data_IF_702058692234
#
_entry.id   IF_702058692234
#
_cell.length_a   1.000
_cell.length_b   1.000
_cell.length_c   1.000
_cell.angle_alpha   90.00
_cell.angle_beta   90.00
_cell.angle_gamma   90.00
#
_symmetry.space_group_name_H-M   'P 1'
#
loop_
_entity.id
_entity.type
_entity.pdbx_description
1 polymer ?
#
# COMPACT_ATOMS: atom_id res chain seq x y z
N UNK A 1 17.13 -4.64 27.14
CA UNK A 1 17.10 -6.28 27.68
C UNK A 1 17.37 -7.05 26.30
N UNK A 2 18.65 -7.66 26.18
CA UNK A 2 18.95 -8.48 25.31
C UNK A 2 18.17 -10.24 25.23
N UNK A 3 17.65 -10.42 23.99
CA UNK A 3 16.67 -11.79 23.68
C UNK A 3 17.85 -12.76 24.38
N UNK A 4 17.29 -13.57 24.98
CA UNK A 4 18.55 -14.89 25.15
C UNK A 4 17.91 -15.79 24.46
N UNK A 5 18.63 -17.40 24.50
CA UNK A 5 18.27 -18.17 23.15
C UNK A 5 16.58 -19.04 23.92
N UNK A 6 17.06 -19.07 25.04
CA UNK A 6 16.08 -19.97 26.21
C UNK A 6 14.80 -18.89 26.04
N UNK A 7 15.00 -17.51 25.71
CA UNK A 7 13.54 -16.98 25.92
C UNK A 7 13.15 -16.60 24.77
N UNK A 8 13.78 -16.92 23.31
CA UNK A 8 13.28 -17.10 22.31
C UNK A 8 12.81 -18.66 21.51
N UNK A 9 13.32 -19.28 22.05
CA UNK A 9 13.10 -20.99 22.89
C UNK A 9 11.19 -20.66 23.38
N UNK A 10 11.36 -19.84 24.37
CA UNK A 10 9.63 -20.00 24.75
C UNK A 10 9.28 -18.98 23.73
N UNK A 11 9.36 -17.60 23.01
CA UNK A 11 8.42 -16.63 22.47
C UNK A 11 8.09 -18.00 21.19
N UNK A 12 8.99 -18.70 20.52
CA UNK A 12 8.98 -19.69 19.39
C UNK A 12 8.09 -21.21 19.96
N UNK A 13 7.96 -21.46 21.06
CA UNK A 13 7.02 -22.87 21.82
C UNK A 13 6.24 -22.83 21.35
N UNK A 14 5.29 -21.69 21.45
CA UNK A 14 3.30 -20.80 21.21
C UNK A 14 3.34 -21.55 19.71
N UNK A 15 3.98 -21.25 18.67
CA UNK A 15 3.48 -21.57 17.47
C UNK A 15 3.39 -23.67 16.87
N UNK A 16 2.33 -23.26 16.46
CA UNK A 16 2.45 -24.77 15.86
C UNK A 16 3.90 -25.27 14.80
N UNK A 17 4.04 -26.61 14.73
CA UNK A 17 5.62 -27.19 14.25
C UNK A 17 5.74 -26.78 12.77
N UNK A 18 4.64 -26.72 12.21
CA UNK A 18 4.88 -25.95 10.55
C UNK A 18 5.17 -25.08 10.63
N UNK A 19 4.77 -23.71 11.75
CA UNK A 19 4.79 -22.08 11.63
C UNK A 19 6.44 -22.12 12.31
N UNK A 20 6.14 -22.99 13.28
CA UNK A 20 7.58 -22.77 14.05
C UNK A 20 9.19 -23.29 13.32
N UNK A 21 8.83 -24.19 12.52
CA UNK A 21 10.29 -24.34 11.52
C UNK A 21 10.41 -23.17 10.64
N UNK A 22 9.23 -22.87 10.04
CA UNK A 22 9.63 -21.16 9.40
C UNK A 22 10.25 -20.17 10.08
N UNK A 23 9.30 -19.74 11.17
CA UNK A 23 9.82 -18.63 12.09
C UNK A 23 11.19 -18.70 12.61
N UNK A 24 11.86 -20.14 12.61
CA UNK A 24 12.97 -20.11 13.17
C UNK A 24 14.04 -19.63 12.02
N UNK A 25 13.57 -19.68 10.87
CA UNK A 25 14.50 -19.08 9.91
C UNK A 25 14.56 -17.12 10.04
N UNK A 26 13.44 -16.95 10.22
CA UNK A 26 13.65 -15.20 10.49
C UNK A 26 13.57 -14.52 12.10
N UNK A 27 14.34 -15.63 12.60
CA UNK A 27 14.85 -14.45 13.70
C UNK A 27 16.40 -15.05 14.09
N UNK A 28 17.16 -14.39 14.24
CA UNK A 28 18.41 -14.16 14.64
C UNK A 28 18.68 -13.56 15.48
N UNK A 29 19.83 -13.89 16.41
CA UNK A 29 20.59 -13.46 17.35
C UNK A 29 21.47 -12.78 17.51
N UNK A 30 21.60 -11.09 17.20
CA UNK A 30 22.53 -10.61 17.05
C UNK A 30 24.04 -10.42 17.42
N UNK A 31 25.10 -11.23 17.28
CA UNK A 31 26.29 -11.18 17.95
C UNK A 31 27.22 -9.89 17.52
N UNK A 32 27.64 -9.24 18.67
CA UNK A 32 28.18 -7.90 18.31
C UNK A 32 29.96 -7.78 17.86
N UNK A 33 30.61 -8.89 17.65
CA UNK A 33 31.54 -9.14 17.22
C UNK A 33 31.77 -9.97 15.83
N UNK A 34 30.92 -10.62 14.98
CA UNK A 34 30.88 -10.59 13.92
C UNK A 34 31.61 -10.26 12.92
N UNK A 35 32.52 -10.53 12.22
CA UNK A 35 33.47 -9.83 10.45
C UNK A 35 32.01 -10.04 9.59
N UNK A 36 31.68 -11.25 9.49
CA UNK A 36 30.76 -11.32 8.80
C UNK A 36 29.45 -11.28 8.62
N UNK A 37 28.24 -11.03 7.88
CA UNK A 37 26.89 -10.48 7.96
C UNK A 37 26.37 -11.77 8.22
N UNK A 38 25.30 -11.82 9.20
CA UNK A 38 24.58 -13.04 9.91
C UNK A 38 23.69 -13.12 8.73
N UNK A 39 23.22 -14.64 8.44
CA UNK A 39 22.23 -14.48 7.28
C UNK A 39 21.11 -14.82 8.06
N UNK A 40 20.21 -14.33 7.59
CA UNK A 40 18.76 -14.30 7.87
C UNK A 40 17.79 -14.49 6.76
N UNK A 41 16.67 -15.85 6.66
CA UNK A 41 15.54 -15.93 5.85
C UNK A 41 14.77 -14.55 5.54
N UNK A 42 14.80 -13.95 5.02
CA UNK A 42 13.82 -12.65 4.22
C UNK A 42 13.70 -12.82 2.56
N UNK A 43 11.85 -12.17 2.64
CA UNK A 43 11.90 -11.78 1.55
C UNK A 43 10.88 -13.29 1.56
N UNK A 44 10.30 -14.11 2.09
CA UNK A 44 9.43 -15.26 1.77
C UNK A 44 8.18 -14.50 1.77
N UNK A 45 7.01 -15.60 1.68
CA UNK A 45 5.98 -15.69 1.57
C UNK A 45 5.00 -15.43 3.25
N UNK A 46 4.42 -14.52 3.59
CA UNK A 46 3.89 -14.22 5.05
C UNK A 46 2.81 -16.12 5.59
N UNK A 47 3.32 -16.04 6.30
CA UNK A 47 2.45 -17.87 7.28
C UNK A 47 1.07 -17.46 6.99
N UNK A 48 -0.44 -18.03 6.62
CA UNK A 48 -1.58 -17.42 7.12
C UNK A 48 -1.28 -17.21 8.45
N UNK A 49 -2.56 -16.41 9.18
CA UNK A 49 -3.24 -16.25 10.52
C UNK A 49 -2.25 -15.76 11.55
N UNK A 50 -0.70 -15.64 10.97
CA UNK A 50 0.29 -14.71 11.97
C UNK A 50 0.03 -13.43 12.51
N UNK A 51 -0.65 -12.80 12.17
CA UNK A 51 -0.83 -11.18 11.81
C UNK A 51 0.19 -10.50 11.75
N UNK A 52 0.29 -10.36 10.69
CA UNK A 52 1.91 -9.62 9.62
C UNK A 52 1.29 -8.30 9.51
N UNK A 53 2.71 -7.49 9.61
CA UNK A 53 2.17 -6.17 9.32
C UNK A 53 2.39 -5.90 8.12
N UNK A 54 3.05 -6.12 7.18
CA UNK A 54 3.04 -6.76 5.78
C UNK A 54 1.48 -5.94 5.21
N UNK A 55 1.56 -4.69 4.30
CA UNK A 55 0.72 -4.62 3.23
C UNK A 55 0.98 -5.76 1.96
N UNK A 56 0.27 -5.10 1.01
CA UNK A 56 0.53 -5.73 -0.68
C UNK A 56 0.94 -4.42 -1.66
N UNK A 57 1.31 -5.17 -2.72
CA UNK A 57 1.87 -4.59 -3.77
C UNK A 57 1.60 -2.99 -4.03
N UNK A 58 0.01 -3.07 -4.41
CA UNK A 58 -0.85 -2.01 -4.51
C UNK A 58 -0.33 -0.54 -3.30
N UNK A 59 -0.40 -1.46 -2.00
CA UNK A 59 -0.08 -0.33 -0.84
C UNK A 59 1.84 -0.17 -1.73
N UNK A 60 2.70 -0.66 -1.87
CA UNK A 60 4.03 -0.52 -2.31
C UNK A 60 3.98 0.42 -3.78
N UNK A 61 2.97 0.33 -4.47
CA UNK A 61 3.29 0.93 -5.79
C UNK A 61 2.65 2.60 -5.49
N UNK A 62 1.15 2.10 -5.30
CA UNK A 62 0.39 3.63 -5.13
C UNK A 62 0.75 4.35 -4.00
N UNK A 63 0.37 3.82 -2.73
CA UNK A 63 1.11 4.39 -1.37
C UNK A 63 2.08 5.03 -1.24
N UNK A 64 3.01 4.02 -1.90
CA UNK A 64 4.29 5.03 -1.29
C UNK A 64 5.16 5.50 -2.30
N UNK A 65 5.09 4.71 -3.50
CA UNK A 65 6.15 5.08 -4.59
C UNK A 65 5.39 6.24 -5.35
N UNK A 66 4.47 5.60 -6.58
CA UNK A 66 3.63 7.14 -7.51
C UNK A 66 3.37 7.91 -6.58
N UNK A 67 2.59 7.30 -5.33
CA UNK A 67 1.17 8.21 -4.87
C UNK A 67 1.55 9.38 -5.01
N UNK A 68 3.25 9.92 -4.08
CA UNK A 68 3.79 11.30 -4.31
C UNK A 68 4.27 12.15 -5.35
N UNK A 69 3.74 11.68 -6.38
CA UNK A 69 3.91 12.62 -7.67
C UNK A 69 2.89 13.61 -7.77
N UNK A 70 2.95 15.00 -7.78
CA UNK A 70 2.20 15.78 -7.22
C UNK A 70 0.94 16.39 -8.50
N UNK A 71 2.18 16.06 -9.76
CA UNK A 71 1.61 16.73 -11.08
C UNK A 71 1.03 15.50 -12.11
N UNK A 72 0.78 14.28 -11.22
CA UNK A 72 0.28 13.14 -11.66
C UNK A 72 -1.10 12.74 -11.03
N UNK A 73 -2.26 12.75 -12.53
CA UNK A 73 -3.23 11.73 -11.49
C UNK A 73 -2.96 10.71 -11.47
N UNK A 74 -3.39 10.09 -10.43
CA UNK A 74 -3.25 8.51 -9.68
C UNK A 74 -4.90 7.65 -9.89
N UNK A 75 -5.19 6.88 -10.95
CA UNK A 75 -6.10 6.39 -10.73
C UNK A 75 -6.29 4.69 -10.46
N UNK A 76 -7.09 4.67 -9.21
CA UNK A 76 -7.11 3.32 -9.24
C UNK A 76 -7.90 2.41 -9.64
N UNK A 77 -7.79 1.69 -10.23
CA UNK A 77 -8.54 0.43 -11.14
C UNK A 77 -9.05 -0.51 -10.02
N UNK A 78 -10.50 -0.63 -9.04
CA UNK A 78 -10.68 -1.56 -8.50
C UNK A 78 -12.33 -1.03 -7.81
N UNK A 79 -12.57 -1.69 -6.39
CA UNK A 79 -13.92 -1.58 -5.93
C UNK A 79 -12.60 -0.39 -5.12
N UNK A 80 -13.93 0.80 -4.29
CA UNK A 80 -13.46 1.74 -3.95
C UNK A 80 -12.69 1.52 -2.59
N UNK A 81 -12.57 0.86 -1.40
CA UNK A 81 -11.99 0.39 -0.76
C UNK A 81 -10.47 0.17 -0.34
N UNK A 82 -9.59 0.31 -1.88
CA UNK A 82 -8.31 0.36 -1.68
C UNK A 82 -7.88 1.49 -1.64
N UNK A 83 -8.38 2.31 -2.49
CA UNK A 83 -8.71 4.01 -2.85
C UNK A 83 -9.03 5.09 -1.22
N UNK A 84 -9.59 4.42 -0.72
CA UNK A 84 -10.20 5.00 0.33
C UNK A 84 -9.05 5.38 1.66
N UNK A 85 -8.50 3.81 1.50
CA UNK A 85 -7.54 3.58 3.02
C UNK A 85 -5.94 3.37 2.40
N UNK A 86 -5.74 4.04 1.27
CA UNK A 86 -4.85 5.11 1.20
C UNK A 86 -4.91 6.39 0.75
N UNK A 87 -6.29 6.78 1.11
CA UNK A 87 -6.34 8.21 1.10
C UNK A 87 -5.89 9.04 2.60
N UNK A 88 -5.07 10.00 2.15
CA UNK A 88 -4.22 10.90 3.49
C UNK A 88 -3.60 9.84 4.40
N UNK A 89 -3.45 8.31 4.41
CA UNK A 89 -2.93 7.95 5.55
C UNK A 89 -1.25 7.87 5.16
N UNK A 90 -0.59 7.97 4.33
CA UNK A 90 0.60 8.44 4.07
C UNK A 90 0.95 9.67 4.02
N UNK A 91 1.75 10.66 4.64
CA UNK A 91 1.52 11.81 5.49
C UNK A 91 2.92 12.24 4.17
N UNK A 92 2.83 12.07 2.73
CA UNK A 92 3.84 12.95 1.54
C UNK A 92 2.80 14.47 1.61
N UNK A 93 4.08 15.06 1.80
CA UNK A 93 3.30 16.54 1.74
C UNK A 93 4.07 17.23 0.45
N UNK A 94 3.03 17.78 -0.28
CA UNK A 94 3.49 18.51 -1.67
C UNK A 94 2.82 19.69 -1.67
N UNK A 95 3.21 20.41 -2.02
CA UNK A 95 3.00 22.03 -2.79
C UNK A 95 2.62 22.24 -3.79
N UNK A 96 1.65 22.73 -4.23
CA UNK A 96 1.68 23.04 -6.06
C UNK A 96 2.75 24.14 -6.09
N UNK A 97 2.97 23.65 -7.53
CA UNK A 97 3.99 25.10 -8.68
C UNK A 97 3.26 26.06 -8.83
N UNK A 98 3.76 26.47 -9.74
CA UNK A 98 3.99 27.55 -10.41
C UNK A 98 2.30 27.59 -11.19
N UNK A 99 2.51 26.14 -11.98
CA UNK A 99 1.01 25.37 -12.40
C UNK A 99 0.22 25.29 -11.74
N UNK A 100 -0.18 25.46 -10.17
CA UNK A 100 -1.24 25.37 -9.13
C UNK A 100 -1.75 23.97 -8.91
N UNK A 101 -0.27 22.90 -9.79
CA UNK A 101 -1.12 21.34 -9.92
C UNK A 101 -0.55 20.49 -8.56
N UNK A 102 -1.41 20.25 -7.54
CA UNK A 102 -1.39 19.19 -6.64
C UNK A 102 -2.46 18.11 -6.33
N UNK A 103 -1.91 17.24 -6.88
CA UNK A 103 -2.96 15.99 -6.80
C UNK A 103 -3.18 14.93 -5.89
N UNK A 104 -2.42 14.90 -4.81
CA UNK A 104 -1.69 14.14 -3.99
C UNK A 104 -2.94 14.00 -3.30
N UNK A 105 -3.46 14.97 -2.66
CA UNK A 105 -4.59 14.65 -1.56
C UNK A 105 -6.10 14.41 -2.05
N UNK A 106 -5.99 13.97 -3.13
CA UNK A 106 -7.35 13.34 -3.97
C UNK A 106 -7.31 12.15 -4.14
N UNK A 107 -8.09 11.24 -4.17
CA UNK A 107 -8.46 9.91 -4.55
C UNK A 107 -9.44 9.76 -5.62
N UNK A 108 -9.01 9.05 -7.11
CA UNK A 108 -9.64 8.66 -7.42
C UNK A 108 -9.59 7.54 -7.81
N UNK A 109 -10.57 6.92 -8.09
CA UNK A 109 -11.03 5.60 -8.17
C UNK A 109 -11.89 5.20 -9.55
N UNK A 110 -11.98 4.17 -10.18
CA UNK A 110 -13.41 3.18 -10.97
C UNK A 110 -14.36 3.13 -10.34
N UNK A 111 -14.31 3.10 -9.12
CA UNK A 111 -14.91 2.40 -8.19
C UNK A 111 -15.75 1.13 -8.80
N UNK A 112 -15.29 -0.03 -9.03
CA UNK A 112 -15.64 -1.37 -9.67
C UNK A 112 -17.02 -1.80 -8.66
N UNK A 113 -18.45 -1.40 -9.62
CA UNK A 113 -19.49 -2.49 -8.72
C UNK A 113 -19.06 -4.23 -9.74
N UNK A 114 -20.10 -4.56 -8.95
CA UNK A 114 -19.98 -6.15 -9.52
C UNK A 114 -20.51 -6.46 -11.17
N UNK A 115 -21.10 -5.46 -11.69
CA UNK A 115 -21.74 -5.75 -13.06
C UNK A 115 -20.14 -5.85 -13.57
N UNK A 116 -19.11 -4.44 -13.33
CA UNK A 116 -17.51 -4.41 -13.84
C UNK A 116 -17.00 -5.99 -13.26
N UNK A 117 -16.99 -6.17 -12.25
CA UNK A 117 -16.83 -7.78 -12.07
C UNK A 117 -16.88 -9.20 -13.06
N UNK A 118 -18.30 -8.95 -12.85
CA UNK A 118 -19.05 -10.31 -13.85
C UNK A 118 -19.04 -10.10 -15.54
N UNK A 119 -18.73 -8.53 -15.90
CA UNK A 119 -18.77 -7.94 -17.49
C UNK A 119 -17.37 -7.80 -17.42
N UNK A 120 -16.27 -7.48 -16.82
CA UNK A 120 -15.41 -6.52 -17.64
C UNK A 120 -15.30 -5.20 -17.55
N UNK A 121 -14.49 -4.64 -16.76
CA UNK A 121 -14.59 -3.48 -16.26
C UNK A 121 -13.88 -2.47 -17.35
N UNK A 122 -13.28 -3.27 -18.62
CA UNK A 122 -12.48 -2.53 -19.82
C UNK A 122 -13.84 -1.48 -20.57
N UNK A 123 -15.26 -1.84 -20.63
CA UNK A 123 -15.63 -0.80 -21.30
C UNK A 123 -16.34 0.13 -20.82
N UNK A 124 -16.78 0.03 -19.57
CA UNK A 124 -17.22 0.90 -18.52
C UNK A 124 -16.06 2.09 -18.34
N UNK A 125 -14.77 1.60 -18.58
CA UNK A 125 -13.35 2.34 -18.15
C UNK A 125 -13.37 3.44 -18.91
N UNK A 126 -13.28 3.62 -20.25
CA UNK A 126 -12.47 4.58 -21.53
C UNK A 126 -13.47 5.64 -21.17
N UNK A 127 -14.84 5.83 -21.38
CA UNK A 127 -15.71 6.90 -21.51
C UNK A 127 -16.00 7.71 -20.51
N UNK A 128 -16.81 6.91 -19.68
CA UNK A 128 -17.04 7.69 -18.36
C UNK A 128 -16.04 8.39 -17.54
N UNK A 129 -14.72 7.64 -17.04
CA UNK A 129 -13.48 8.24 -16.42
C UNK A 129 -13.14 9.21 -16.98
N UNK A 130 -13.14 8.86 -18.03
CA UNK A 130 -12.06 10.25 -18.73
C UNK A 130 -13.06 11.59 -19.07
N UNK A 131 -14.11 11.30 -19.42
CA UNK A 131 -15.29 12.32 -18.98
C UNK A 131 -14.67 13.28 -17.73
N UNK A 132 -15.02 12.13 -16.84
CA UNK A 132 -15.11 12.65 -15.12
C UNK A 132 -13.69 13.53 -14.89
N UNK A 133 -12.72 12.93 -15.74
CA UNK A 133 -11.54 13.23 -15.53
C UNK A 133 -10.92 14.65 -15.82
N UNK A 134 -11.56 14.79 -17.38
CA UNK A 134 -11.54 16.06 -18.01
C UNK A 134 -12.22 17.55 -17.37
N UNK A 135 -13.28 16.95 -16.46
CA UNK A 135 -14.11 17.65 -15.71
C UNK A 135 -13.30 18.26 -14.71
N UNK A 136 -12.72 17.28 -13.67
CA UNK A 136 -12.44 17.06 -12.69
C UNK A 136 -10.75 18.74 -12.91
N UNK A 137 -10.34 17.73 -13.74
CA UNK A 137 -8.64 19.05 -14.77
C UNK A 137 -8.71 19.99 -14.50
N UNK A 138 -10.66 20.46 -15.14
CA UNK A 138 -10.87 21.54 -15.76
C UNK A 138 -11.50 22.54 -14.68
N UNK A 139 -11.82 22.19 -13.41
CA UNK A 139 -12.39 22.83 -11.99
C UNK A 139 -11.93 22.82 -11.12
N UNK A 140 -10.98 22.33 -11.12
CA UNK A 140 -9.41 22.41 -10.10
C UNK A 140 -9.10 23.98 -10.12
N UNK A 141 -9.77 24.72 -9.34
CA UNK A 141 -9.35 26.02 -9.02
C UNK A 141 -8.95 25.81 -7.51
N UNK A 142 -7.64 26.30 -6.78
CA UNK A 142 -6.58 25.85 -5.69
C UNK A 142 -7.58 25.93 -4.19
N UNK A 143 -8.70 26.36 -4.39
CA UNK A 143 -9.27 26.43 -3.54
C UNK A 143 -11.12 25.54 -2.81
N UNK A 144 -10.83 24.18 -3.69
CA UNK A 144 -12.16 23.64 -3.68
C UNK A 144 -11.77 22.36 -2.53
N UNK A 145 -12.05 22.28 -1.74
CA UNK A 145 -11.90 21.07 -0.81
C UNK A 145 -11.66 19.60 -0.79
N UNK A 146 -11.09 18.58 -1.29
CA UNK A 146 -11.30 17.37 -1.49
C UNK A 146 -12.31 16.49 -2.00
N UNK A 147 -12.61 16.66 -2.94
CA UNK A 147 -14.22 16.34 -3.86
C UNK A 147 -13.78 14.49 -3.85
N UNK A 148 -14.53 13.86 -3.68
CA UNK A 148 -14.83 12.36 -3.88
C UNK A 148 -15.29 12.58 -5.00
N UNK A 149 -14.53 12.38 -6.52
CA UNK A 149 -15.21 11.96 -7.56
C UNK A 149 -15.07 9.93 -7.26
N UNK A 150 -16.46 9.97 -7.28
CA UNK A 150 -17.04 8.96 -8.21
C UNK A 150 -17.88 8.63 -8.63
#
# INVERSE_FOLDING_TARGET
MAITEEKLGEVLGIYPEKVLVNRRRHIVLKEPDTETAQQIEANTRTLPGIITNRGCAFAGCKGVVVGPIKDMVHIFHGPVCCAFYTWGTRRNKAKAGDDGKNYVNYCLTTDMQESDVVFGGEKSLPNSLMRRLRFFIRTQSPLRQPVRLV
#
